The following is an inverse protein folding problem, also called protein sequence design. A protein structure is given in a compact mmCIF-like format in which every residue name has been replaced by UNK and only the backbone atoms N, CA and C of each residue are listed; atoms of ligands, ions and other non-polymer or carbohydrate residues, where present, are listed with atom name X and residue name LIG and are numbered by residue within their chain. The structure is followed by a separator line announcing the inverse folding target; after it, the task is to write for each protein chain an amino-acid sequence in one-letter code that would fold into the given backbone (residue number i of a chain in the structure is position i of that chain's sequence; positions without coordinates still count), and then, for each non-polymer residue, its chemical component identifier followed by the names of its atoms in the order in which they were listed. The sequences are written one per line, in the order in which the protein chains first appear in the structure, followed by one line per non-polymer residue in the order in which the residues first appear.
data_IF_120789297071
#
_entry.id   IF_120789297071
#
_cell.length_a   1.000
_cell.length_b   1.000
_cell.length_c   1.000
_cell.angle_alpha   90.00
_cell.angle_beta   90.00
_cell.angle_gamma   90.00
#
_symmetry.space_group_name_H-M   'P 1'
#
loop_
_entity.id
_entity.type
_entity.pdbx_description
1 polymer ?
#
# COMPACT_ATOMS: atom_id res chain seq x y z
N UNK A 1 26.16 -13.44 -34.30
CA UNK A 1 25.39 -11.88 -33.33
C UNK A 1 23.80 -12.12 -33.42
N UNK A 2 23.09 -13.02 -34.17
CA UNK A 2 21.85 -12.76 -34.64
C UNK A 2 20.70 -13.21 -33.12
N UNK A 3 21.59 -14.37 -32.45
CA UNK A 3 21.35 -15.14 -31.05
C UNK A 3 20.91 -14.25 -30.00
N UNK A 4 21.51 -12.98 -29.88
CA UNK A 4 21.67 -12.35 -28.62
C UNK A 4 20.51 -11.12 -28.72
N UNK A 5 20.22 -10.65 -30.41
CA UNK A 5 19.09 -9.66 -30.11
C UNK A 5 17.77 -9.97 -29.78
N UNK A 6 17.48 -11.48 -30.00
CA UNK A 6 16.17 -12.48 -29.54
C UNK A 6 15.75 -12.65 -27.88
N UNK A 7 17.40 -12.69 -26.98
CA UNK A 7 17.67 -12.98 -25.91
C UNK A 7 16.98 -11.70 -25.32
N UNK A 8 17.72 -10.25 -25.69
CA UNK A 8 17.51 -8.95 -25.16
C UNK A 8 15.30 -8.90 -25.30
N UNK A 9 14.75 -8.82 -26.73
CA UNK A 9 13.82 -9.26 -26.96
C UNK A 9 13.02 -9.37 -25.68
N UNK A 10 13.15 -10.97 -25.55
CA UNK A 10 12.48 -11.61 -24.23
C UNK A 10 11.96 -10.91 -23.01
N UNK A 11 14.07 -10.59 -22.70
CA UNK A 11 13.66 -10.04 -21.15
C UNK A 11 12.86 -9.07 -21.18
N UNK A 12 13.14 -7.90 -22.36
CA UNK A 12 12.14 -6.98 -22.04
C UNK A 12 10.75 -6.43 -22.09
N UNK A 13 10.01 -8.15 -22.70
CA UNK A 13 8.80 -8.44 -22.67
C UNK A 13 8.52 -8.39 -20.99
N UNK A 14 9.46 -9.35 -20.64
CA UNK A 14 8.44 -9.81 -19.24
C UNK A 14 8.75 -8.83 -18.56
N UNK A 15 9.81 -7.88 -18.61
CA UNK A 15 9.55 -6.42 -17.69
C UNK A 15 8.68 -5.37 -17.78
N UNK A 16 8.12 -5.54 -18.95
CA UNK A 16 7.11 -4.37 -18.99
C UNK A 16 5.30 -5.33 -18.76
N UNK A 17 5.62 -6.37 -18.50
CA UNK A 17 4.31 -7.50 -17.97
C UNK A 17 4.20 -7.29 -16.21
N UNK A 18 5.56 -7.17 -15.47
CA UNK A 18 5.52 -6.71 -14.33
C UNK A 18 4.86 -5.34 -13.48
N UNK A 19 5.57 -4.33 -14.27
CA UNK A 19 5.85 -3.61 -14.02
C UNK A 19 3.58 -2.65 -14.33
N UNK A 20 3.69 -3.44 -14.99
CA UNK A 20 1.65 -2.79 -14.97
C UNK A 20 1.35 -4.00 -14.52
N UNK A 21 1.41 -4.97 -13.77
CA UNK A 21 0.52 -5.47 -12.56
C UNK A 21 0.88 -5.07 -11.41
N UNK A 22 2.02 -4.45 -11.02
CA UNK A 22 2.51 -3.44 -9.92
C UNK A 22 1.51 -2.52 -10.13
N UNK A 23 1.55 -1.61 -10.83
CA UNK A 23 0.53 -0.21 -10.88
C UNK A 23 -0.63 -0.61 -10.92
N UNK A 24 -1.26 -1.55 -11.24
CA UNK A 24 -2.49 -1.75 -11.26
C UNK A 24 -3.21 -2.38 -9.97
N UNK A 25 -2.14 -3.02 -9.11
CA UNK A 25 -2.54 -3.45 -8.01
C UNK A 25 -2.20 -2.21 -6.97
N UNK A 26 -1.29 -0.97 -7.57
CA UNK A 26 -1.14 0.17 -6.43
C UNK A 26 -2.66 0.58 -6.39
N UNK A 27 -3.24 0.83 -7.77
CA UNK A 27 -4.06 1.63 -8.27
C UNK A 27 -5.34 1.24 -7.66
N UNK A 28 -5.51 0.05 -7.47
CA UNK A 28 -6.65 -0.94 -6.86
C UNK A 28 -7.06 0.24 -5.41
N UNK A 29 -5.88 0.22 -4.78
CA UNK A 29 -5.45 1.14 -3.71
C UNK A 29 -6.08 2.56 -3.52
N UNK A 30 -5.15 3.70 -4.29
CA UNK A 30 -5.12 4.90 -4.44
C UNK A 30 -5.86 5.37 -4.44
N UNK A 31 -6.41 6.54 -3.23
CA UNK A 31 -7.70 7.07 -3.68
C UNK A 31 -7.85 8.10 -4.64
N UNK A 32 -9.23 8.40 -4.86
CA UNK A 32 -9.46 9.35 -5.54
C UNK A 32 -9.17 10.74 -5.58
N UNK A 33 -9.00 10.91 -4.16
CA UNK A 33 -9.00 12.71 -3.79
C UNK A 33 -7.77 13.01 -3.09
N UNK A 34 -7.40 14.06 -3.02
CA UNK A 34 -5.92 14.48 -2.50
C UNK A 34 -6.04 14.30 -1.02
N UNK A 35 -6.94 14.62 -0.37
CA UNK A 35 -7.35 15.07 0.92
C UNK A 35 -7.54 13.12 1.72
N UNK A 36 -7.25 12.59 0.54
CA UNK A 36 -7.89 11.32 1.13
C UNK A 36 -6.65 10.41 1.13
N UNK A 37 -7.04 9.31 2.09
CA UNK A 37 -5.65 8.14 2.62
C UNK A 37 -6.01 6.86 2.76
N UNK A 38 -5.99 5.48 2.03
CA UNK A 38 -6.21 4.52 2.60
C UNK A 38 -5.26 3.10 3.17
N UNK A 39 -5.66 3.37 4.48
CA UNK A 39 -4.63 2.27 5.34
C UNK A 39 -5.47 1.25 5.01
N UNK A 40 -4.31 0.07 4.01
CA UNK A 40 -4.84 -1.06 4.01
C UNK A 40 -3.35 -1.98 5.12
N UNK A 41 -4.02 -3.13 5.89
CA UNK A 41 -3.35 -3.73 6.85
C UNK A 41 -3.24 -5.23 6.14
N UNK A 42 -1.90 -5.55 5.56
CA UNK A 42 -1.32 -6.84 5.05
C UNK A 42 -1.76 -8.18 6.18
N UNK A 43 -1.98 -9.04 5.72
CA UNK A 43 -2.11 -10.26 6.74
C UNK A 43 -1.69 -11.41 6.27
N UNK A 44 -1.33 -12.32 7.02
CA UNK A 44 -1.05 -13.85 6.03
C UNK A 44 -2.47 -14.71 6.84
N UNK A 45 -2.31 -14.99 8.05
CA UNK A 45 -2.80 -16.23 8.64
C UNK A 45 -4.22 -15.35 9.40
N UNK A 46 -4.23 -14.15 10.27
CA UNK A 46 -4.92 -13.62 11.01
C UNK A 46 -5.39 -12.27 10.52
N UNK A 47 -6.61 -11.85 10.89
CA UNK A 47 -6.37 -10.51 10.29
C UNK A 47 -5.53 -9.48 12.07
N UNK A 48 -5.92 -8.06 11.65
CA UNK A 48 -4.99 -7.70 13.08
C UNK A 48 -6.27 -7.35 14.45
N UNK A 49 -5.30 -7.95 15.47
CA UNK A 49 -6.18 -7.73 16.74
C UNK A 49 -7.12 -6.77 17.11
N UNK A 50 -7.51 -6.95 18.01
CA UNK A 50 -8.61 -5.55 18.36
C UNK A 50 -8.11 -4.17 18.80
N UNK A 51 -6.31 -4.59 19.41
CA UNK A 51 -5.69 -3.44 19.77
C UNK A 51 -5.52 -2.23 18.68
N UNK A 52 -4.65 -3.23 17.38
CA UNK A 52 -4.14 -2.60 16.15
C UNK A 52 -5.37 -1.84 15.60
N UNK A 53 -6.56 -2.79 15.16
CA UNK A 53 -7.73 -1.83 14.73
C UNK A 53 -8.48 -0.79 15.57
N UNK A 54 -7.97 -0.27 16.36
CA UNK A 54 -8.93 0.34 17.63
C UNK A 54 -7.13 1.60 17.42
N UNK A 55 -6.02 1.36 17.15
CA UNK A 55 -5.28 2.25 16.93
C UNK A 55 -5.36 2.92 15.35
N UNK A 56 -5.74 1.87 14.40
CA UNK A 56 -5.56 2.31 13.28
C UNK A 56 -7.12 3.47 12.90
N UNK A 57 -8.08 3.32 14.17
CA UNK A 57 -9.42 3.87 14.20
C UNK A 57 -9.25 5.19 14.82
N UNK A 58 -8.07 5.25 15.64
CA UNK A 58 -7.60 6.46 16.50
C UNK A 58 -6.98 7.39 15.17
N UNK A 59 -6.18 6.75 14.76
CA UNK A 59 -5.90 7.59 13.65
C UNK A 59 -6.58 8.14 12.47
N UNK A 60 -7.76 7.40 11.92
CA UNK A 60 -8.88 7.98 11.09
C UNK A 60 -9.33 8.91 12.17
N UNK A 61 -9.53 8.84 12.79
CA UNK A 61 -10.28 10.00 13.94
C UNK A 61 -9.38 11.09 14.11
N UNK A 62 -7.95 10.91 14.21
CA UNK A 62 -7.21 12.19 14.25
C UNK A 62 -7.16 12.90 12.80
N UNK A 63 -6.87 12.04 11.47
CA UNK A 63 -6.93 12.79 10.39
C UNK A 63 -8.42 13.64 9.97
N UNK A 64 -9.45 12.90 10.53
CA UNK A 64 -10.33 13.83 9.85
C UNK A 64 -10.80 15.43 10.65
N UNK A 65 -10.31 15.06 12.03
CA UNK A 65 -10.14 16.70 12.34
C UNK A 65 -9.59 17.80 11.72
N UNK A 66 -8.71 17.18 10.75
CA UNK A 66 -7.80 17.92 9.90
C UNK A 66 -8.05 17.52 8.48
N UNK A 67 -9.44 17.44 8.27
CA UNK A 67 -10.03 17.55 7.14
C UNK A 67 -9.94 16.29 6.22
N UNK A 68 -9.00 15.40 6.46
CA UNK A 68 -8.17 14.72 5.78
C UNK A 68 -9.13 13.41 6.10
N UNK A 69 -10.09 12.66 4.96
CA UNK A 69 -10.58 11.70 4.86
C UNK A 69 -9.32 10.31 5.11
N UNK A 70 -10.27 9.33 5.94
CA UNK A 70 -9.21 7.86 5.99
C UNK A 70 -10.39 6.46 5.78
N UNK A 71 -9.81 5.56 5.14
CA UNK A 71 -10.67 4.24 5.16
C UNK A 71 -9.42 3.65 5.51
N UNK A 72 -9.71 2.31 5.87
CA UNK A 72 -9.18 1.40 6.45
C UNK A 72 -9.66 0.18 5.96
N UNK A 73 -8.67 -0.70 5.05
CA UNK A 73 -9.06 -2.14 4.68
C UNK A 73 -8.02 -3.30 5.09
N UNK A 74 -8.69 -4.62 5.01
CA UNK A 74 -7.91 -5.66 6.09
C UNK A 74 -7.78 -6.42 4.63
N UNK A 75 -6.22 -6.48 3.65
CA UNK A 75 -6.24 -7.34 2.82
C UNK A 75 -5.32 -8.67 3.21
N UNK A 76 -6.18 -10.07 3.00
CA UNK A 76 -5.33 -11.13 3.37
C UNK A 76 -4.29 -11.39 1.87
N UNK A 77 -3.15 -11.29 2.16
CA UNK A 77 -2.40 -12.12 1.36
C UNK A 77 -2.13 -13.08 1.51
N UNK A 78 -2.93 -13.67 0.02
CA UNK A 78 -3.57 -15.05 -0.65
C UNK A 78 -2.25 -14.87 -2.08
N UNK A 79 -1.80 -16.15 -2.21
CA UNK A 79 -1.11 -16.44 -3.14
C UNK A 79 -1.59 -15.79 -4.63
N UNK A 80 -2.74 -16.35 -4.66
CA UNK A 80 -3.41 -15.73 -6.02
C UNK A 80 -3.15 -14.53 -6.44
N UNK A 81 -3.15 -13.22 -5.76
CA UNK A 81 -2.87 -11.52 -5.57
C UNK A 81 -2.11 -11.50 -5.84
N UNK A 82 -0.42 -12.58 -5.14
CA UNK A 82 0.54 -12.17 -5.28
C UNK A 82 1.52 -11.09 -4.78
N UNK A 83 0.47 -10.19 -3.73
CA UNK A 83 1.00 -8.94 -2.87
C UNK A 83 2.58 -8.60 -2.61
N UNK A 84 2.82 -10.19 -2.10
CA UNK A 84 4.25 -10.28 -1.53
C UNK A 84 4.95 -9.96 -3.05
N UNK A 85 4.76 -10.08 -3.70
CA UNK A 85 5.86 -10.07 -5.25
C UNK A 85 5.79 -8.31 -5.73
N UNK A 86 4.51 -8.31 -5.52
CA UNK A 86 3.91 -7.05 -6.54
C UNK A 86 4.12 -5.52 -5.49
N UNK A 87 3.92 -6.20 -4.21
CA UNK A 87 3.85 -4.50 -3.94
C UNK A 87 5.19 -4.65 -2.32
N UNK A 88 5.63 -6.27 -2.74
CA UNK A 88 6.69 -6.15 -1.40
C UNK A 88 5.86 -5.85 -0.26
N UNK A 89 4.87 -6.75 0.18
CA UNK A 89 3.95 -6.70 1.86
C UNK A 89 4.36 -7.66 2.20
N UNK A 90 5.04 -7.79 3.30
CA UNK A 90 4.63 -9.17 4.38
C UNK A 90 3.52 -9.33 5.42
N UNK A 91 3.28 -10.35 5.98
CA UNK A 91 2.73 -10.54 7.26
C UNK A 91 2.69 -9.02 8.30
N UNK A 92 1.59 -8.48 8.87
CA UNK A 92 1.02 -7.14 9.61
C UNK A 92 1.74 -6.22 8.67
N UNK A 93 1.88 -6.22 7.61
CA UNK A 93 2.60 -4.68 6.65
C UNK A 93 1.04 -3.61 6.62
N UNK A 94 1.38 -2.76 7.03
CA UNK A 94 0.43 -1.89 6.57
C UNK A 94 1.01 -0.83 5.35
N UNK A 95 0.38 -0.49 4.45
CA UNK A 95 0.61 0.52 3.52
C UNK A 95 -0.64 1.51 3.37
N UNK A 96 -0.06 2.69 3.49
CA UNK A 96 -1.01 4.55 2.96
C UNK A 96 -0.68 4.64 2.23
N UNK A 97 -1.91 4.41 1.09
CA UNK A 97 -2.15 5.06 0.04
C UNK A 97 -2.59 6.48 -0.43
N UNK A 98 -1.96 7.29 -0.63
CA UNK A 98 -2.69 8.57 -0.96
C UNK A 98 -3.19 8.41 -3.09
N UNK A 99 -3.58 9.81 -2.89
CA UNK A 99 -3.95 9.76 -4.85
C UNK A 99 -2.73 9.44 -5.62
N UNK A 100 -1.72 10.08 -5.27
CA UNK A 100 -0.31 9.53 -6.34
C UNK A 100 -0.01 8.24 -5.79
N UNK A 101 -0.23 7.42 -4.99
CA UNK A 101 0.29 6.01 -4.84
C UNK A 101 0.94 5.46 -3.54
N UNK A 102 1.61 4.63 -3.28
CA UNK A 102 1.94 4.30 -1.99
C UNK A 102 2.95 5.43 -1.07
N UNK A 103 2.09 6.08 -0.02
CA UNK A 103 2.69 7.74 0.75
C UNK A 103 3.54 7.16 2.33
N UNK A 104 3.05 5.81 2.30
CA UNK A 104 3.63 5.28 3.71
C UNK A 104 3.55 3.88 3.68
N UNK A 105 4.77 3.26 4.61
CA UNK A 105 5.17 2.05 4.41
C UNK A 105 5.25 1.65 5.93
N UNK A 106 4.71 0.95 6.62
CA UNK A 106 4.97 0.52 8.22
C UNK A 106 4.62 -0.80 8.67
N UNK A 107 5.45 -1.49 9.35
CA UNK A 107 4.99 -2.95 10.01
C UNK A 107 4.70 -2.51 11.25
N UNK A 108 5.59 -1.62 11.90
CA UNK A 108 4.67 -0.89 13.24
C UNK A 108 3.79 0.39 13.37
N UNK A 109 2.96 0.00 14.06
CA UNK A 109 1.44 0.91 14.22
C UNK A 109 2.11 1.89 15.10
N UNK A 110 2.88 2.04 15.84
CA UNK A 110 3.36 3.37 16.30
C UNK A 110 4.61 4.12 15.46
N UNK A 111 5.25 3.15 14.26
CA UNK A 111 6.05 4.21 13.38
C UNK A 111 5.13 4.72 13.04
N UNK A 112 3.73 4.40 12.33
CA UNK A 112 2.99 4.85 11.29
C UNK A 112 2.45 5.86 12.17
N UNK A 113 1.57 5.98 13.35
CA UNK A 113 1.47 7.40 14.25
C UNK A 113 2.04 8.01 14.07
N UNK A 114 3.61 7.99 14.24
CA UNK A 114 4.22 8.87 14.32
C UNK A 114 4.94 9.62 12.73
N UNK A 115 4.95 8.84 11.56
CA UNK A 115 4.58 9.25 10.51
C UNK A 115 3.04 10.28 10.08
N UNK A 116 2.19 9.94 10.74
CA UNK A 116 0.55 10.22 10.18
C UNK A 116 0.73 11.84 11.17
N UNK A 117 1.17 11.80 12.37
CA UNK A 117 1.23 12.74 13.33
C UNK A 117 2.29 14.12 12.64
N UNK A 118 3.31 13.64 11.94
CA UNK A 118 3.91 14.66 11.70
C UNK A 118 3.58 14.89 10.06
N UNK A 119 2.45 14.63 9.63
CA UNK A 119 2.17 15.17 8.36
C UNK A 119 1.90 16.21 8.26
N UNK A 120 2.16 17.03 7.57
CA UNK A 120 1.91 18.62 7.12
C UNK A 120 1.13 18.19 5.67
N UNK A 121 0.06 18.57 5.22
CA UNK A 121 -0.22 19.09 4.73
C UNK A 121 -0.43 20.15 4.14
N UNK A 122 0.52 20.46 2.38
CA UNK A 122 0.60 22.28 2.26
C UNK A 122 -0.62 22.79 1.77
N UNK A 123 -1.26 23.67 2.58
CA UNK A 123 -2.71 24.29 2.52
C UNK A 123 -2.63 24.51 1.16
#
# INVERSE_FOLDING_TARGET
MRKWLGLVLVLGLLVGCAQNATERSIQQFTSSMENELHFVYFYDQEPPDKKIRSQLNGMKVYLARKNIIATISYQKIVSEKNYEELLNVKDSQILVFDFKGIRYNARNIHVLEGMVLQMQMNP
#
